data_IF_018357224889
#
_entry.id   IF_018357224889
#
_cell.length_a   1.000
_cell.length_b   1.000
_cell.length_c   1.000
_cell.angle_alpha   90.00
_cell.angle_beta   90.00
_cell.angle_gamma   90.00
#
_symmetry.space_group_name_H-M   'P 1'
#
loop_
_entity.id
_entity.type
_entity.pdbx_description
1 polymer ?
#
# COMPACT_ATOMS: atom_id res chain seq x y z
N UNK A 1 -2.29 -6.51 -9.91
CA UNK A 1 -1.87 -7.77 -8.98
C UNK A 1 -1.64 -9.17 -10.10
N UNK A 2 -2.27 -9.67 -10.83
CA UNK A 2 -2.10 -10.31 -11.63
C UNK A 2 -0.64 -10.92 -11.86
N UNK A 3 0.33 -10.18 -12.02
CA UNK A 3 1.57 -10.21 -12.66
C UNK A 3 2.06 -11.20 -10.52
N UNK A 4 1.49 -10.45 -9.74
CA UNK A 4 1.71 -11.57 -8.22
C UNK A 4 1.38 -13.29 -8.32
N UNK A 5 0.95 -13.49 -9.08
CA UNK A 5 0.17 -15.06 -9.43
C UNK A 5 1.69 -15.76 -10.05
N UNK A 6 2.29 -14.99 -11.36
CA UNK A 6 4.07 -15.62 -11.20
C UNK A 6 4.50 -15.98 -10.48
N UNK A 7 4.34 -15.91 -9.34
CA UNK A 7 5.67 -15.96 -8.56
C UNK A 7 4.66 -16.48 -7.02
N UNK A 8 3.54 -16.25 -6.40
CA UNK A 8 2.67 -17.00 -5.61
C UNK A 8 1.22 -17.11 -5.66
N UNK A 9 0.62 -18.33 -5.63
CA UNK A 9 -0.82 -18.25 -4.90
C UNK A 9 -1.76 -17.48 -4.63
N UNK A 10 -2.98 -17.36 -4.47
CA UNK A 10 -3.95 -16.61 -4.00
C UNK A 10 -4.11 -18.09 -2.55
N UNK A 11 -4.12 -17.48 -1.32
CA UNK A 11 -4.22 -17.90 -0.09
C UNK A 11 -5.81 -18.55 -0.26
N UNK A 12 -5.42 -19.94 0.02
CA UNK A 12 -6.86 -20.97 0.33
C UNK A 12 -6.67 -21.82 1.53
N UNK A 13 -7.34 -21.95 2.41
CA UNK A 13 -7.61 -22.90 3.24
C UNK A 13 -8.89 -23.30 3.99
N UNK A 14 -10.05 -23.40 2.83
CA UNK A 14 -11.08 -24.20 3.14
C UNK A 14 -10.90 -25.45 2.80
N UNK A 15 -11.86 -26.72 3.39
CA UNK A 15 -12.01 -27.98 3.24
C UNK A 15 -13.27 -27.67 1.86
N UNK A 16 -12.65 -27.28 0.67
CA UNK A 16 -13.98 -27.07 -0.08
C UNK A 16 -13.81 -28.32 -1.39
N UNK A 17 -14.62 -28.65 -1.68
CA UNK A 17 -14.97 -29.63 -2.72
C UNK A 17 -13.80 -29.30 -4.03
N UNK A 18 -13.52 -30.42 -4.31
CA UNK A 18 -12.55 -30.70 -5.15
C UNK A 18 -12.50 -29.79 -6.58
N UNK A 19 -13.95 -29.82 -6.68
CA UNK A 19 -14.73 -28.99 -8.06
C UNK A 19 -14.58 -27.45 -8.07
N UNK A 20 -14.02 -26.69 -6.78
CA UNK A 20 -14.25 -25.61 -6.85
C UNK A 20 -12.51 -24.98 -6.77
N UNK A 21 -11.24 -25.56 -6.88
CA UNK A 21 -10.56 -25.34 -6.59
C UNK A 21 -9.88 -24.52 -8.14
N UNK A 22 -9.21 -23.13 -8.07
CA UNK A 22 -9.11 -22.76 -9.07
C UNK A 22 -7.39 -22.99 -9.06
N UNK A 23 -6.46 -22.73 -10.00
CA UNK A 23 -5.40 -23.53 -10.38
C UNK A 23 -3.85 -22.67 -9.75
N UNK A 24 -4.84 -21.12 -9.34
CA UNK A 24 -3.95 -20.18 -8.61
C UNK A 24 -3.86 -20.55 -6.90
N UNK A 25 -4.64 -21.35 -6.72
CA UNK A 25 -5.14 -20.96 -5.17
C UNK A 25 -4.32 -22.41 -4.38
N UNK A 26 -3.89 -21.95 -3.15
CA UNK A 26 -2.71 -22.80 -2.60
C UNK A 26 -2.87 -22.21 -0.95
N UNK A 27 -2.78 -23.56 0.19
CA UNK A 27 -2.70 -22.61 1.60
C UNK A 27 -1.33 -22.32 1.81
N UNK A 28 -0.44 -22.19 0.99
CA UNK A 28 0.82 -21.34 1.13
C UNK A 28 0.76 -20.15 0.20
N UNK A 29 -0.13 -20.07 -0.12
CA UNK A 29 -0.52 -18.49 -0.94
C UNK A 29 -0.49 -17.39 -0.16
N UNK A 30 0.34 -16.11 -1.19
CA UNK A 30 0.42 -15.03 -0.41
C UNK A 30 -0.05 -13.66 -0.44
N UNK A 31 -1.22 -14.24 -1.98
CA UNK A 31 -2.52 -13.07 -1.58
C UNK A 31 -3.52 -13.36 -1.43
N UNK A 32 -4.09 -12.39 -0.42
CA UNK A 32 -5.53 -12.95 -0.44
C UNK A 32 -6.39 -11.63 -0.84
N UNK A 33 -7.66 -12.06 -1.41
CA UNK A 33 -8.41 -11.50 -2.59
C UNK A 33 -9.61 -10.84 -1.21
N UNK A 34 -9.80 -9.62 -1.21
CA UNK A 34 -11.63 -9.56 0.21
C UNK A 34 -12.20 -8.21 -0.70
N UNK A 35 -13.45 -8.76 -0.80
CA UNK A 35 -14.07 -7.37 -1.37
C UNK A 35 -14.75 -6.56 0.02
N UNK A 36 -14.14 -6.35 1.23
CA UNK A 36 -13.96 -5.12 2.04
C UNK A 36 -12.54 -4.56 2.39
N UNK A 37 -12.58 -3.30 2.34
CA UNK A 37 -11.36 -2.29 2.45
C UNK A 37 -11.18 -2.47 4.08
N UNK A 38 -12.08 -2.84 4.76
CA UNK A 38 -11.83 -3.33 6.41
C UNK A 38 -11.26 -4.34 6.75
N UNK A 39 -11.47 -5.15 6.02
CA UNK A 39 -11.12 -6.73 6.44
C UNK A 39 -9.65 -6.80 5.66
N UNK A 40 -9.77 -5.70 4.72
CA UNK A 40 -7.67 -5.54 4.02
C UNK A 40 -7.04 -5.40 4.63
N UNK A 41 -7.51 -4.22 5.60
CA UNK A 41 -6.67 -3.07 6.44
C UNK A 41 -6.02 -3.85 7.68
N UNK A 42 -8.06 -4.66 7.98
CA UNK A 42 -7.30 -5.14 9.71
C UNK A 42 -6.57 -6.35 9.24
N UNK A 43 -7.04 -7.20 8.34
CA UNK A 43 -6.03 -8.61 7.93
C UNK A 43 -4.53 -7.98 8.39
N UNK A 44 -4.21 -7.14 7.13
CA UNK A 44 -2.73 -6.66 7.02
C UNK A 44 -2.27 -6.07 8.58
N UNK A 45 -2.95 -5.16 9.37
CA UNK A 45 -2.51 -4.70 10.56
C UNK A 45 -2.44 -5.98 11.24
N UNK A 46 -2.90 -6.73 11.80
CA UNK A 46 -2.81 -7.67 12.26
C UNK A 46 -1.58 -8.54 11.95
N UNK A 47 -1.41 -9.03 10.87
CA UNK A 47 -0.30 -9.46 9.87
C UNK A 47 1.25 -8.89 10.47
N UNK A 48 0.87 -7.36 10.57
CA UNK A 48 2.19 -6.80 10.71
C UNK A 48 2.78 -6.77 11.94
N UNK A 49 1.85 -6.97 12.84
CA UNK A 49 1.90 -6.95 14.38
C UNK A 49 2.85 -8.27 14.74
N UNK A 50 2.63 -9.32 13.94
CA UNK A 50 3.51 -10.58 13.98
C UNK A 50 4.59 -10.83 13.29
N UNK A 51 5.19 -9.32 12.85
CA UNK A 51 6.64 -9.20 12.10
C UNK A 51 6.78 -9.13 11.07
N UNK A 52 5.89 -9.34 10.19
CA UNK A 52 5.83 -9.56 8.55
C UNK A 52 5.71 -8.23 7.85
N UNK A 53 5.80 -8.23 6.87
CA UNK A 53 5.30 -7.28 5.90
C UNK A 53 4.63 -7.85 4.63
N UNK A 54 3.77 -6.49 4.58
CA UNK A 54 2.38 -6.71 3.46
C UNK A 54 2.28 -5.11 3.10
N UNK A 55 1.39 -5.83 1.90
CA UNK A 55 0.80 -4.65 0.92
C UNK A 55 -0.71 -4.63 0.82
N UNK A 56 -1.87 -3.92 0.41
CA UNK A 56 -2.93 -3.97 0.30
C UNK A 56 -3.23 -2.83 -0.99
N UNK A 57 -4.30 -3.21 -1.20
CA UNK A 57 -4.18 -2.35 -2.53
C UNK A 57 -6.00 -2.05 -2.87
N UNK A 58 -5.97 -0.89 -2.80
CA UNK A 58 -7.68 -0.72 -3.18
C UNK A 58 -7.88 0.63 -4.38
N UNK A 59 -8.89 1.25 -4.89
CA UNK A 59 -9.21 2.56 -6.02
C UNK A 59 -9.08 3.48 -4.52
N UNK A 60 -8.61 4.78 -5.10
CA UNK A 60 -8.80 5.98 -4.50
C UNK A 60 -10.40 6.51 -3.95
N UNK A 61 -11.62 5.87 -4.60
CA UNK A 61 -12.66 6.19 -3.78
C UNK A 61 -13.14 5.29 -2.85
N UNK A 62 -12.22 3.78 -2.66
CA UNK A 62 -13.10 3.15 -1.53
C UNK A 62 -12.21 3.09 -0.42
N UNK A 63 -11.09 3.68 -0.68
CA UNK A 63 -9.94 4.02 0.61
C UNK A 63 -10.47 5.08 1.57
N UNK A 64 -11.65 5.56 0.95
CA UNK A 64 -12.07 6.36 1.88
C UNK A 64 -12.99 5.81 3.14
N UNK A 65 -13.66 4.74 2.41
CA UNK A 65 -14.42 3.36 3.97
C UNK A 65 -13.68 3.41 5.24
N UNK A 66 -12.44 3.39 4.81
CA UNK A 66 -11.41 3.17 6.34
C UNK A 66 -10.82 4.09 6.50
N UNK A 67 -10.78 5.64 6.43
CA UNK A 67 -10.31 7.07 7.00
C UNK A 67 -10.14 6.32 8.40
N UNK A 68 -11.23 6.32 8.74
CA UNK A 68 -11.40 5.99 10.22
C UNK A 68 -10.27 4.98 10.97
N UNK A 69 -10.39 3.86 10.66
CA UNK A 69 -9.13 2.80 10.93
C UNK A 69 -8.23 3.02 10.27
N UNK A 70 -7.28 3.71 9.33
CA UNK A 70 -6.44 4.30 9.01
C UNK A 70 -6.16 5.15 10.10
N UNK A 71 -6.62 6.35 10.68
CA UNK A 71 -6.68 7.80 11.66
C UNK A 71 -6.31 6.72 12.91
N UNK A 72 -7.10 5.60 13.07
CA UNK A 72 -6.55 4.82 14.61
C UNK A 72 -5.37 4.24 14.78
N UNK A 73 -5.01 3.53 13.53
CA UNK A 73 -3.73 3.26 13.34
C UNK A 73 -2.36 4.04 13.91
N UNK A 74 -2.98 4.89 13.15
CA UNK A 74 -1.71 6.49 13.02
C UNK A 74 -1.51 6.68 14.22
N UNK A 75 -2.58 7.14 14.90
CA UNK A 75 -2.78 7.63 16.08
C UNK A 75 -1.75 6.32 17.28
N UNK A 76 -2.11 5.16 16.82
CA UNK A 76 -1.76 4.13 17.79
C UNK A 76 -0.08 3.95 17.77
N UNK A 77 0.24 4.05 16.32
CA UNK A 77 1.66 3.78 15.85
C UNK A 77 2.29 5.07 16.57
N UNK A 78 1.76 6.25 16.78
CA UNK A 78 2.35 7.48 17.25
C UNK A 78 2.52 6.97 18.86
N UNK A 79 1.55 6.82 19.20
CA UNK A 79 1.66 6.87 20.84
C UNK A 79 2.43 5.56 21.83
N UNK A 80 2.48 4.74 20.84
CA UNK A 80 3.24 3.78 20.72
C UNK A 80 4.50 3.95 20.81
N UNK A 81 5.19 4.82 19.48
CA UNK A 81 6.51 4.89 19.26
C UNK A 81 6.84 5.98 20.84
N UNK A 82 6.36 6.48 20.97
CA UNK A 82 6.56 7.86 21.97
C UNK A 82 6.73 7.20 23.31
N UNK A 83 5.60 6.59 23.78
CA UNK A 83 5.27 6.56 25.24
C UNK A 83 5.69 4.89 25.48
N UNK A 84 5.48 3.68 24.81
CA UNK A 84 6.54 2.48 25.00
C UNK A 84 7.69 2.23 24.56
N UNK A 85 8.67 2.90 25.23
CA UNK A 85 10.01 2.17 24.98
C UNK A 85 10.30 1.06 24.38
N UNK A 86 10.05 0.03 24.92
CA UNK A 86 10.76 -1.22 24.85
C UNK A 86 9.92 -2.01 23.71
N UNK A 87 9.37 -1.29 23.24
CA UNK A 87 8.00 -2.00 22.26
C UNK A 87 9.34 -1.98 20.84
N UNK A 88 9.28 -3.22 20.28
CA UNK A 88 9.95 -3.60 18.66
C UNK A 88 9.32 -2.55 17.87
N UNK A 89 9.86 -1.96 16.85
CA UNK A 89 9.41 -1.37 15.69
C UNK A 89 8.62 -2.33 14.81
N UNK A 90 7.68 -2.35 14.02
CA UNK A 90 6.69 -2.87 13.16
C UNK A 90 6.56 -2.93 11.94
N UNK A 91 6.90 -3.61 10.84
CA UNK A 91 6.80 -3.32 9.60
C UNK A 91 5.73 -2.33 8.97
N UNK A 92 5.68 -1.45 8.56
CA UNK A 92 4.83 0.04 7.70
C UNK A 92 4.03 -0.95 7.52
N UNK A 93 2.99 -0.23 7.84
CA UNK A 93 1.45 -0.25 6.59
C UNK A 93 1.63 -0.18 4.97
N UNK A 94 1.72 -0.62 3.94
CA UNK A 94 2.08 -0.26 3.08
C UNK A 94 0.73 -0.04 1.99
N UNK A 95 -0.18 1.11 1.41
CA UNK A 95 -1.82 0.95 0.78
C UNK A 95 -1.06 1.03 -0.54
N UNK A 96 -0.97 0.64 -1.55
CA UNK A 96 -1.44 0.73 -2.87
C UNK A 96 -2.77 1.17 -3.69
N UNK A 97 -2.81 2.33 -3.90
CA UNK A 97 -4.27 3.13 -4.36
C UNK A 97 -3.59 2.90 -6.12
N UNK A 98 -3.95 2.14 -6.45
CA UNK A 98 -4.24 1.42 -7.95
C UNK A 98 -4.67 2.45 -8.91
N UNK A 99 -5.66 3.28 -9.01
CA UNK A 99 -6.79 3.93 -9.60
C UNK A 99 -6.61 5.50 -8.76
N UNK A 100 -6.23 6.61 -10.04
CA UNK A 100 -5.61 8.01 -9.20
C UNK A 100 -6.60 9.15 -10.47
N UNK A 101 -7.03 10.41 -10.01
CA UNK A 101 -7.73 11.10 -10.75
C UNK A 101 -6.78 12.14 -12.06
N UNK A 102 -5.01 11.84 -11.70
CA UNK A 102 -4.35 12.43 -12.77
C UNK A 102 -4.14 11.41 -13.77
N UNK A 103 -4.90 10.35 -13.65
CA UNK A 103 -4.56 9.36 -14.88
C UNK A 103 -5.88 8.67 -14.86
N UNK A 104 -6.31 9.02 -16.07
CA UNK A 104 -7.76 8.93 -16.32
C UNK A 104 -7.51 7.17 -16.36
N UNK A 105 -8.31 6.26 -16.01
CA UNK A 105 -8.45 4.92 -16.38
C UNK A 105 -9.80 4.52 -16.99
N UNK A 106 -9.71 3.59 -16.88
CA UNK A 106 -11.30 2.91 -17.96
C UNK A 106 -12.12 2.66 -16.61
N UNK A 107 -12.28 2.89 -15.45
CA UNK A 107 -13.25 2.63 -14.29
C UNK A 107 -13.81 3.93 -14.41
N UNK A 108 -12.93 5.13 -14.68
CA UNK A 108 -13.58 6.37 -14.65
C UNK A 108 -13.55 7.17 -13.31
N UNK A 109 -14.36 8.06 -12.96
CA UNK A 109 -14.22 9.23 -11.74
C UNK A 109 -15.11 7.97 -10.28
N UNK A 110 -15.95 6.74 -11.00
CA UNK A 110 -16.39 6.23 -9.78
C UNK A 110 -15.58 5.17 -9.03
N UNK A 111 -14.08 5.42 -9.30
CA UNK A 111 -13.07 4.85 -8.65
C UNK A 111 -12.14 6.06 -8.40
N UNK A 112 -12.03 7.20 -8.58
CA UNK A 112 -10.92 7.87 -8.58
C UNK A 112 -11.78 9.45 -7.28
N UNK A 113 -11.20 9.09 -6.57
CA UNK A 113 -11.06 10.66 -5.41
C UNK A 113 -9.75 11.26 -4.74
N UNK A 114 -9.67 12.51 -5.51
CA UNK A 114 -8.32 12.87 -4.85
C UNK A 114 -8.37 13.30 -3.42
N UNK A 115 -9.65 13.15 -2.62
CA UNK A 115 -9.64 13.69 -1.11
C UNK A 115 -8.97 12.28 -0.41
N UNK A 116 -8.51 11.33 -0.47
CA UNK A 116 -7.77 10.61 0.03
C UNK A 116 -6.52 10.98 -0.11
N UNK A 117 -5.82 11.74 -0.66
CA UNK A 117 -4.38 12.37 -0.06
C UNK A 117 -4.91 13.68 0.77
N UNK A 118 -5.33 14.33 0.51
CA UNK A 118 -5.96 15.30 1.64
C UNK A 118 -6.12 15.09 2.91
N UNK A 119 -6.70 13.72 3.30
CA UNK A 119 -6.74 12.87 4.52
C UNK A 119 -5.43 13.05 5.13
N UNK A 120 -4.97 11.84 4.27
CA UNK A 120 -3.20 11.77 4.63
C UNK A 120 -2.63 12.60 4.74
N UNK A 121 -2.75 13.46 4.41
CA UNK A 121 -1.86 15.22 4.62
C UNK A 121 -2.11 15.80 5.81
N UNK A 122 -3.84 15.23 6.00
CA UNK A 122 -4.13 16.17 7.57
C UNK A 122 -3.41 15.73 8.43
N UNK A 123 -3.15 14.34 8.81
CA UNK A 123 -2.37 13.81 9.50
C UNK A 123 -1.18 14.41 9.36
N UNK A 124 -0.08 14.39 8.45
CA UNK A 124 1.24 14.66 8.46
C UNK A 124 1.44 15.91 9.35
N UNK A 125 0.68 16.59 9.14
CA UNK A 125 0.77 17.95 10.01
C UNK A 125 0.72 17.78 11.45
N UNK A 126 0.60 16.85 11.85
CA UNK A 126 0.27 16.49 13.35
C UNK A 126 1.98 15.29 13.78
N UNK A 127 2.18 14.63 12.37
CA UNK A 127 3.16 13.64 12.56
C UNK A 127 3.67 13.20 11.49
N UNK A 128 4.56 14.00 11.00
CA UNK A 128 5.46 14.16 10.11
C UNK A 128 6.06 12.14 9.63
N UNK A 129 6.15 11.83 10.95
CA UNK A 129 7.31 10.86 10.91
C UNK A 129 6.24 9.30 10.65
N UNK A 130 5.12 9.16 10.99
CA UNK A 130 4.44 8.22 10.75
C UNK A 130 3.47 7.72 9.53
N UNK A 131 3.10 9.01 8.58
CA UNK A 131 2.26 8.81 7.34
C UNK A 131 3.52 9.27 6.17
N UNK A 132 3.56 8.43 5.07
CA UNK A 132 4.65 8.68 3.82
C UNK A 132 3.71 8.72 2.69
N UNK A 133 3.94 9.76 1.83
CA UNK A 133 3.15 9.53 0.51
C UNK A 133 3.62 9.64 -0.58
N UNK A 134 3.41 8.88 -1.73
CA UNK A 134 4.63 8.58 -2.46
C UNK A 134 3.38 8.73 -4.30
N UNK A 135 4.21 9.57 -5.07
CA UNK A 135 3.93 9.74 -6.26
C UNK A 135 4.36 9.14 -7.17
N UNK A 136 4.73 8.25 -7.41
CA UNK A 136 6.26 7.06 -8.56
C UNK A 136 5.54 7.79 -10.20
N UNK A 137 6.15 8.45 -10.50
CA UNK A 137 6.57 9.03 -12.16
C UNK A 137 6.39 7.68 -13.08
N UNK A 138 6.88 6.69 -12.78
CA UNK A 138 7.16 5.53 -13.60
C UNK A 138 7.33 4.69 -13.07
N UNK A 139 7.53 3.16 -13.71
CA UNK A 139 7.69 1.85 -12.93
C UNK A 139 9.32 1.72 -11.89
N UNK A 140 10.40 2.14 -12.54
CA UNK A 140 11.92 2.16 -11.72
C UNK A 140 11.25 3.11 -10.40
N UNK A 141 10.61 4.52 -10.41
CA UNK A 141 10.03 4.74 -9.05
C UNK A 141 9.32 4.22 -8.40
N UNK A 142 8.36 3.56 -8.84
CA UNK A 142 7.18 2.77 -8.16
C UNK A 142 8.28 1.66 -7.73
N UNK A 143 9.17 1.11 -7.80
CA UNK A 143 9.91 -0.19 -7.43
C UNK A 143 10.94 0.77 -6.37
N UNK A 144 11.45 1.40 -6.36
CA UNK A 144 12.34 2.17 -5.63
C UNK A 144 11.07 3.06 -4.30
N UNK A 145 9.82 3.34 -4.66
CA UNK A 145 9.12 3.57 -3.55
C UNK A 145 8.80 2.26 -2.93
N UNK A 146 8.50 1.20 -3.28
CA UNK A 146 8.14 0.05 -3.09
C UNK A 146 9.06 -0.90 -2.19
N UNK A 147 10.66 -0.57 -2.43
CA UNK A 147 11.50 -1.01 -1.56
C UNK A 147 11.71 -0.26 -0.69
N UNK A 148 11.65 1.02 -0.55
CA UNK A 148 12.13 2.02 0.59
C UNK A 148 10.51 1.77 1.63
N UNK A 149 9.37 1.37 0.97
CA UNK A 149 8.10 1.47 2.04
C UNK A 149 8.26 -0.27 2.94
N UNK A 150 8.67 -1.37 1.64
CA UNK A 150 9.23 -2.54 2.44
C UNK A 150 10.15 -2.59 3.72
N UNK A 151 11.43 -1.81 3.40
CA UNK A 151 12.18 -1.76 4.42
C UNK A 151 11.68 -0.68 5.61
N UNK A 152 10.76 0.43 6.08
CA UNK A 152 10.32 1.17 6.49
C UNK A 152 9.52 0.23 7.82
N UNK A 153 9.31 0.99 9.34
CA UNK A 153 9.01 0.88 10.12
C UNK A 153 8.35 1.86 10.86
N UNK A 154 7.00 1.43 11.55
CA UNK A 154 6.47 2.57 12.29
C UNK A 154 5.46 3.36 11.50
N UNK A 155 5.11 3.32 10.05
CA UNK A 155 4.52 4.11 9.03
C UNK A 155 3.27 3.66 8.76
N UNK A 156 2.46 4.33 8.60
CA UNK A 156 1.64 4.33 7.23
C UNK A 156 1.78 4.51 5.62
N UNK A 157 2.56 3.95 4.31
CA UNK A 157 2.83 4.26 3.56
C UNK A 157 1.61 4.47 2.34
N UNK A 158 1.15 5.34 2.06
CA UNK A 158 0.47 5.14 0.66
C UNK A 158 0.98 5.89 -0.54
N UNK A 159 1.08 4.61 -1.60
CA UNK A 159 1.93 4.89 -2.77
C UNK A 159 0.59 4.66 -4.06
N UNK A 160 0.37 6.36 -4.58
CA UNK A 160 -0.58 6.51 -5.36
C UNK A 160 0.05 6.28 -7.28
N UNK A 161 -0.42 4.90 -7.60
CA UNK A 161 -0.11 4.79 -8.75
C UNK A 161 -1.17 4.55 -9.80
N UNK A 162 -0.93 4.47 -10.79
CA UNK A 162 -1.76 3.97 -11.93
C UNK A 162 -1.93 2.76 -12.22
N UNK A 163 -2.65 1.82 -12.85
CA UNK A 163 -2.63 0.36 -13.01
C UNK A 163 -2.35 -0.16 -14.42
N UNK A 164 -2.63 1.08 -15.42
CA UNK A 164 -1.91 0.98 -16.67
C UNK A 164 -0.39 1.08 -17.02
N UNK A 165 -0.17 0.31 -17.96
CA UNK A 165 1.36 0.43 -18.80
C UNK A 165 1.51 1.75 -19.08
N UNK A 166 2.59 2.26 -18.55
CA UNK A 166 3.40 3.52 -18.56
C UNK A 166 4.70 3.49 -18.95
N UNK A 167 5.43 4.81 -19.60
CA UNK A 167 6.40 5.10 -20.17
C UNK A 167 7.89 4.96 -18.69
N UNK A 168 8.61 4.13 -18.85
CA UNK A 168 10.16 4.16 -18.08
C UNK A 168 10.90 5.01 -18.12
N UNK A 169 11.14 6.25 -17.91
CA UNK A 169 11.62 7.12 -17.74
C UNK A 169 13.32 6.99 -16.89
N UNK A 170 13.35 6.53 -16.42
CA UNK A 170 14.47 6.62 -14.82
C UNK A 170 15.25 5.26 -15.31
N UNK A 171 16.12 4.78 -15.22
CA UNK A 171 16.97 3.48 -14.55
C UNK A 171 16.30 3.47 -13.05
N UNK A 172 16.29 2.32 -12.59
CA UNK A 172 16.44 1.98 -10.72
C UNK A 172 17.25 2.66 -10.42
N UNK A 173 18.27 2.97 -10.49
CA UNK A 173 18.96 3.70 -9.45
C UNK A 173 18.97 4.81 -10.20
N UNK A 174 18.83 5.42 -10.84
CA UNK A 174 18.29 7.22 -10.81
C UNK A 174 16.92 7.57 -9.86
N UNK A 175 16.08 6.49 -10.26
CA UNK A 175 14.72 6.61 -9.36
C UNK A 175 15.36 6.41 -7.78
N UNK A 176 16.11 5.95 -7.34
CA UNK A 176 16.38 5.98 -5.97
C UNK A 176 17.12 6.96 -5.37
N UNK A 177 17.89 7.69 -6.56
CA UNK A 177 18.90 8.55 -6.27
C UNK A 177 17.81 10.25 -5.82
N UNK A 178 16.56 9.87 -6.91
CA UNK A 178 15.07 10.81 -6.84
C UNK A 178 14.72 10.82 -5.74
N UNK A 179 14.59 9.42 -5.45
CA UNK A 179 13.30 9.13 -4.36
C UNK A 179 14.36 9.72 -3.11
N UNK A 180 15.67 9.84 -3.19
CA UNK A 180 16.17 10.24 -1.61
C UNK A 180 16.06 11.66 -1.84
N UNK A 181 15.93 12.53 -2.80
CA UNK A 181 15.55 14.13 -2.96
C UNK A 181 14.06 14.40 -2.47
N UNK A 182 13.16 13.69 -2.27
CA UNK A 182 11.85 13.81 -2.20
C UNK A 182 11.22 14.30 -3.43
N UNK A 183 11.45 15.35 -3.87
CA UNK A 183 10.60 15.89 -5.18
C UNK A 183 11.68 16.30 -6.10
N UNK A 184 11.42 16.23 -7.41
CA UNK A 184 11.95 16.43 -8.50
C UNK A 184 11.30 16.94 -9.66
N UNK A 185 12.15 17.96 -10.37
CA UNK A 185 11.36 18.54 -11.82
C UNK A 185 11.66 17.93 -12.82
N UNK A 186 10.67 17.22 -13.33
CA UNK A 186 11.10 16.87 -14.81
C UNK A 186 10.73 17.39 -15.90
N UNK A 187 11.84 17.86 -17.02
CA UNK A 187 11.72 17.82 -17.78
C UNK A 187 11.28 17.39 -19.69
#
# INVERSE_FOLDING_TARGET
LQAAYDVTNKQWDAGYLSSQVDEHMAVTGQVTEQLSEHQMEGFLEAYLLTGRHGIWSSYESFVHVIDSMLNQHAKWLEATVREIPWRKPISSMNLLVSSHVWRQDHNGFSHQDPGVTSVLLNKCFNNDHVIGIYFPVDSNMLLAVAEKCYKSTNKINAIIAGKQPAATWLTLDEARAELEKGAAEWK
#
